data_IF_842215760940
#
_entry.id   IF_842215760940
#
_cell.length_a   1.000
_cell.length_b   1.000
_cell.length_c   1.000
_cell.angle_alpha   90.00
_cell.angle_beta   90.00
_cell.angle_gamma   90.00
#
_symmetry.space_group_name_H-M   'P 1'
#
loop_
_entity.id
_entity.type
_entity.pdbx_description
1 polymer ?
#
# COMPACT_ATOMS: atom_id res chain seq x y z
N UNK A 1 17.28 -11.35 -24.50
CA UNK A 1 16.90 -10.97 -23.41
C UNK A 1 15.79 -12.51 -23.03
N UNK A 2 16.53 -13.00 -22.03
CA UNK A 2 15.63 -14.70 -22.07
C UNK A 2 14.57 -14.25 -20.23
N UNK A 3 13.50 -13.76 -20.67
CA UNK A 3 12.64 -13.58 -19.67
C UNK A 3 12.09 -14.79 -18.67
N UNK A 4 13.01 -15.04 -17.22
CA UNK A 4 12.66 -16.35 -16.61
C UNK A 4 11.02 -16.11 -16.16
N UNK A 5 10.60 -17.10 -16.27
CA UNK A 5 9.07 -17.55 -15.70
C UNK A 5 8.32 -17.23 -14.77
N UNK A 6 9.87 -16.67 -13.64
CA UNK A 6 9.68 -15.53 -12.20
C UNK A 6 9.48 -14.51 -12.26
N UNK A 7 10.05 -13.78 -13.64
CA UNK A 7 10.11 -12.35 -13.89
C UNK A 7 8.90 -11.97 -14.68
N UNK A 8 8.20 -13.23 -15.09
CA UNK A 8 6.97 -13.01 -16.17
C UNK A 8 6.20 -13.53 -14.75
N UNK A 9 6.06 -13.76 -13.99
CA UNK A 9 5.17 -13.77 -12.54
C UNK A 9 4.74 -12.92 -11.98
N UNK A 10 5.93 -12.29 -11.84
CA UNK A 10 6.09 -11.25 -10.81
C UNK A 10 5.67 -10.04 -11.57
N UNK A 11 5.85 -9.59 -12.80
CA UNK A 11 5.29 -8.50 -14.05
C UNK A 11 3.58 -8.72 -13.73
N UNK A 12 3.48 -10.15 -14.06
CA UNK A 12 1.75 -10.20 -14.37
C UNK A 12 1.34 -10.08 -12.41
N UNK A 13 1.47 -10.49 -11.76
CA UNK A 13 1.32 -10.41 -10.08
C UNK A 13 1.01 -8.51 -9.94
N UNK A 14 2.10 -7.80 -10.14
CA UNK A 14 2.05 -6.23 -10.15
C UNK A 14 0.69 -5.83 -11.29
N UNK A 15 1.01 -6.23 -12.41
CA UNK A 15 -0.19 -5.51 -13.59
C UNK A 15 -1.55 -6.14 -13.07
N UNK A 16 -1.74 -7.31 -12.47
CA UNK A 16 -3.08 -7.84 -11.97
C UNK A 16 -4.01 -6.67 -10.54
N UNK A 17 -2.39 -6.12 -9.90
CA UNK A 17 -2.13 -5.26 -8.36
C UNK A 17 -3.00 -4.00 -9.01
N UNK A 18 -2.39 -3.24 -10.04
CA UNK A 18 -2.33 -2.09 -10.73
C UNK A 18 -3.64 -1.96 -11.04
N UNK A 19 -4.28 -2.88 -12.20
CA UNK A 19 -5.85 -3.65 -12.79
C UNK A 19 -6.85 -3.11 -11.51
N UNK A 20 -6.48 -4.06 -10.32
CA UNK A 20 -7.96 -3.93 -9.15
C UNK A 20 -7.63 -2.50 -8.50
N UNK A 21 -6.52 -1.77 -8.45
CA UNK A 21 -6.42 -0.31 -8.07
C UNK A 21 -7.34 0.75 -8.87
N UNK A 22 -7.24 0.30 -10.22
CA UNK A 22 -8.31 1.53 -11.22
C UNK A 22 -9.64 0.79 -11.63
N UNK A 23 -9.64 -0.04 -11.42
CA UNK A 23 -10.82 -0.79 -11.27
C UNK A 23 -11.69 -0.44 -10.06
N UNK A 24 -11.15 -0.66 -8.94
CA UNK A 24 -11.68 0.10 -7.62
C UNK A 24 -12.18 1.85 -7.64
N UNK A 25 -10.74 2.63 -7.75
CA UNK A 25 -11.00 3.86 -8.58
C UNK A 25 -11.93 4.44 -9.23
N UNK A 26 -12.22 3.36 -10.43
CA UNK A 26 -13.49 3.71 -11.67
C UNK A 26 -15.10 3.69 -10.82
N UNK A 27 -14.90 2.64 -9.78
CA UNK A 27 -16.06 1.94 -9.25
C UNK A 27 -16.73 2.96 -7.97
N UNK A 28 -15.57 3.44 -7.48
CA UNK A 28 -15.84 4.39 -6.31
C UNK A 28 -15.55 6.29 -6.12
N UNK A 29 -16.66 7.31 -5.83
CA UNK A 29 -16.94 7.92 -6.24
C UNK A 29 -15.79 8.95 -5.06
N UNK A 30 -15.27 8.73 -4.48
CA UNK A 30 -14.11 9.07 -3.21
C UNK A 30 -13.35 7.95 -3.15
N UNK A 31 -11.93 8.43 -2.23
CA UNK A 31 -10.73 7.35 -1.80
C UNK A 31 -10.79 7.57 -0.32
N UNK A 32 -10.74 7.09 0.52
CA UNK A 32 -10.02 7.06 2.02
C UNK A 32 -8.93 7.19 1.87
N UNK A 33 -8.21 7.70 3.39
CA UNK A 33 -6.51 7.32 3.63
C UNK A 33 -6.46 5.83 3.34
N UNK A 34 -6.96 5.22 4.19
CA UNK A 34 -7.54 3.56 4.71
C UNK A 34 -7.06 2.79 3.06
N UNK A 35 -7.89 3.33 1.89
CA UNK A 35 -7.82 2.75 0.99
C UNK A 35 -6.15 2.81 0.10
N UNK A 36 -6.04 4.26 0.26
CA UNK A 36 -4.62 4.62 -0.01
C UNK A 36 -3.08 3.96 0.59
N UNK A 37 -3.58 3.89 1.69
CA UNK A 37 -2.70 2.96 2.75
C UNK A 37 -2.52 1.40 2.28
N UNK A 38 -3.66 0.94 2.25
CA UNK A 38 -4.06 -0.16 1.71
C UNK A 38 -2.92 -0.74 0.20
N UNK A 39 -3.48 0.79 -0.69
CA UNK A 39 -2.51 0.67 -1.68
C UNK A 39 -0.91 0.21 -1.88
N UNK A 40 -0.27 1.04 -1.42
CA UNK A 40 0.54 1.41 -0.54
C UNK A 40 1.27 0.40 0.33
N UNK A 41 0.45 -0.58 0.52
CA UNK A 41 1.10 -1.31 1.56
C UNK A 41 1.53 -1.27 3.14
N UNK A 42 0.99 -0.34 3.03
CA UNK A 42 1.60 0.53 4.39
C UNK A 42 0.32 0.62 5.82
N UNK A 43 0.35 0.04 6.85
CA UNK A 43 -0.50 -0.16 7.73
C UNK A 43 -0.25 1.27 8.51
N UNK A 44 -1.88 1.98 9.06
CA UNK A 44 -1.55 2.88 9.82
C UNK A 44 -0.54 3.12 10.84
N UNK A 45 0.14 4.39 10.99
CA UNK A 45 0.83 4.70 12.15
C UNK A 45 0.03 4.40 13.19
N UNK A 46 0.44 3.71 14.06
CA UNK A 46 -0.42 3.26 15.43
C UNK A 46 -0.37 4.89 16.64
N UNK A 47 -1.32 5.66 16.47
CA UNK A 47 -1.08 6.68 17.45
C UNK A 47 -1.35 6.34 18.69
N UNK A 48 -0.51 6.61 19.20
CA UNK A 48 -0.71 6.17 21.07
C UNK A 48 0.91 5.59 20.92
N UNK A 49 1.84 6.46 20.95
CA UNK A 49 3.07 5.78 22.26
C UNK A 49 3.43 7.02 22.91
N UNK A 50 2.58 7.66 24.00
CA UNK A 50 3.48 8.58 24.42
C UNK A 50 4.98 8.57 25.30
N UNK A 51 5.81 9.58 24.25
CA UNK A 51 6.41 9.65 24.53
C UNK A 51 6.46 10.32 26.31
N UNK A 52 6.98 9.46 27.22
CA UNK A 52 7.16 9.89 28.45
C UNK A 52 8.54 9.82 28.42
N UNK A 53 9.57 10.95 28.65
CA UNK A 53 10.30 11.35 28.81
C UNK A 53 11.26 12.45 29.17
N UNK A 54 10.64 13.40 30.18
CA UNK A 54 10.77 14.75 30.46
C UNK A 54 11.83 14.39 31.87
N UNK A 55 13.14 14.29 31.14
CA UNK A 55 14.17 14.24 32.48
C UNK A 55 15.22 15.34 32.20
N UNK A 56 15.56 16.44 32.55
CA UNK A 56 16.56 17.12 32.73
C UNK A 56 16.42 18.04 33.15
N UNK A 57 16.26 17.95 35.04
CA UNK A 57 16.55 18.56 36.37
C UNK A 57 17.50 18.17 36.82
#
# INVERSE_FOLDING_TARGET
MDINFKDLWELARKAALFDGIINYVKSNRYLSREDILCFVGESEPVENTPEDGDENV
#
